data_IF_828601191759
#
_entry.id   IF_828601191759
#
_cell.length_a   1.000
_cell.length_b   1.000
_cell.length_c   1.000
_cell.angle_alpha   90.00
_cell.angle_beta   90.00
_cell.angle_gamma   90.00
#
_symmetry.space_group_name_H-M   'P 1'
#
loop_
_entity.id
_entity.type
_entity.pdbx_description
1 polymer ?
2 non-polymer ?
3 non-polymer ?
4 non-polymer ?
5 non-polymer ?
6 water ?
#
# COMPACT_ATOMS: atom_id res chain seq x y z
N UNK A 1 5.22 14.94 17.63
CA UNK A 1 5.64 13.56 17.53
C UNK A 1 6.39 13.34 16.23
N UNK A 2 6.75 12.10 15.95
CA UNK A 2 7.42 11.81 14.70
C UNK A 2 6.34 11.74 13.62
N UNK A 3 6.73 11.94 12.38
CA UNK A 3 5.82 11.92 11.25
C UNK A 3 5.94 10.65 10.46
N UNK A 4 4.80 10.13 10.04
CA UNK A 4 4.74 8.94 9.18
C UNK A 4 4.01 9.35 7.90
N UNK A 5 4.36 8.72 6.78
CA UNK A 5 3.64 8.90 5.50
C UNK A 5 3.48 7.52 4.89
N UNK A 6 2.32 7.26 4.32
CA UNK A 6 2.12 6.03 3.51
C UNK A 6 1.03 6.28 2.47
N UNK A 7 1.24 5.70 1.31
CA UNK A 7 0.27 5.82 0.22
C UNK A 7 -0.23 4.46 -0.24
N UNK A 8 -1.44 4.46 -0.81
CA UNK A 8 -2.03 3.26 -1.37
C UNK A 8 -2.62 3.65 -2.72
N UNK A 9 -2.15 3.02 -3.78
CA UNK A 9 -2.62 3.30 -5.16
C UNK A 9 -4.06 2.89 -5.39
N UNK A 10 -4.85 3.76 -6.03
CA UNK A 10 -6.23 3.44 -6.38
C UNK A 10 -6.36 2.65 -7.71
N UNK A 11 -5.57 1.59 -7.82
CA UNK A 11 -5.52 0.72 -9.00
C UNK A 11 -6.40 -0.57 -8.94
N UNK A 12 -7.25 -0.67 -7.94
CA UNK A 12 -8.12 -1.82 -7.79
C UNK A 12 -8.63 -1.64 -6.38
N UNK A 13 -9.48 -2.54 -5.90
CA UNK A 13 -9.87 -2.58 -4.50
C UNK A 13 -8.74 -3.23 -3.67
N UNK A 14 -8.34 -2.59 -2.56
CA UNK A 14 -7.30 -3.16 -1.69
C UNK A 14 -7.58 -4.61 -1.21
N UNK A 15 -6.53 -5.41 -1.14
CA UNK A 15 -6.66 -6.83 -0.80
C UNK A 15 -6.30 -7.10 0.65
N UNK A 16 -6.64 -8.28 1.16
CA UNK A 16 -6.26 -8.64 2.52
C UNK A 16 -4.74 -8.57 2.64
N UNK A 17 -4.06 -8.48 1.51
CA UNK A 17 -2.60 -8.34 1.48
C UNK A 17 -2.23 -6.91 1.80
N UNK A 18 -2.91 -5.95 1.18
CA UNK A 18 -2.65 -4.54 1.47
C UNK A 18 -3.05 -4.22 2.91
N UNK A 19 -4.05 -4.93 3.40
CA UNK A 19 -4.59 -4.77 4.74
C UNK A 19 -3.65 -5.28 5.83
N UNK A 20 -3.20 -6.52 5.69
CA UNK A 20 -2.28 -7.13 6.64
C UNK A 20 -0.90 -6.46 6.65
N UNK A 21 -0.40 -6.09 5.47
CA UNK A 21 0.96 -5.54 5.35
C UNK A 21 1.11 -4.05 5.62
N UNK A 22 0.04 -3.30 5.37
CA UNK A 22 0.08 -1.88 5.68
C UNK A 22 -1.15 -1.25 6.37
N UNK A 23 -2.23 -1.07 5.77
CA UNK A 23 -3.45 -0.45 6.31
C UNK A 23 -3.80 -0.87 7.75
N UNK A 24 -3.64 -2.14 8.09
CA UNK A 24 -4.01 -2.60 9.42
C UNK A 24 -3.24 -1.86 10.53
N UNK A 25 -1.97 -1.57 10.25
CA UNK A 25 -1.11 -0.93 11.22
C UNK A 25 -1.32 0.58 11.27
N UNK A 26 -1.92 1.11 10.21
CA UNK A 26 -2.28 2.52 10.14
C UNK A 26 -3.23 2.88 11.32
N UNK A 27 -4.19 1.99 11.60
CA UNK A 27 -5.18 2.26 12.62
C UNK A 27 -4.60 2.46 14.06
N UNK A 28 -3.42 1.90 14.31
CA UNK A 28 -2.83 2.03 15.62
C UNK A 28 -1.87 3.20 15.64
N UNK A 29 -1.08 3.27 14.57
CA UNK A 29 -0.03 4.27 14.37
C UNK A 29 -0.54 5.69 14.37
N UNK A 30 -1.78 5.90 13.91
CA UNK A 30 -2.35 7.23 13.81
C UNK A 30 -2.43 7.91 15.18
N UNK A 31 -2.30 7.12 16.23
CA UNK A 31 -2.37 7.62 17.61
C UNK A 31 -0.99 7.92 18.19
N UNK A 32 0.01 7.21 17.71
CA UNK A 32 1.38 7.32 18.18
C UNK A 32 2.18 8.37 17.38
N UNK A 33 1.77 8.58 16.12
CA UNK A 33 2.47 9.49 15.20
C UNK A 33 1.58 10.50 14.52
N UNK A 34 2.26 11.46 13.90
CA UNK A 34 1.64 12.46 13.04
C UNK A 34 1.63 11.84 11.63
N UNK A 35 0.45 11.40 11.23
CA UNK A 35 0.31 10.58 10.03
C UNK A 35 -0.38 11.25 8.88
N UNK A 36 0.20 11.05 7.69
CA UNK A 36 -0.42 11.43 6.42
C UNK A 36 -0.68 10.14 5.64
N UNK A 37 -1.95 9.89 5.29
CA UNK A 37 -2.36 8.72 4.50
C UNK A 37 -2.91 9.16 3.14
N UNK A 38 -2.35 8.69 2.05
CA UNK A 38 -2.62 9.17 0.70
C UNK A 38 -3.18 8.13 -0.22
N UNK A 39 -4.09 8.60 -1.07
CA UNK A 39 -4.67 7.84 -2.16
C UNK A 39 -3.81 8.23 -3.38
N UNK A 40 -2.76 7.46 -3.68
CA UNK A 40 -1.82 7.83 -4.70
C UNK A 40 -2.32 7.60 -6.15
N UNK A 41 -3.17 8.51 -6.64
CA UNK A 41 -3.81 8.38 -7.97
C UNK A 41 -2.89 8.62 -9.19
N UNK A 42 -1.90 9.49 -9.00
CA UNK A 42 -0.91 9.84 -10.02
C UNK A 42 0.03 8.67 -10.21
N UNK A 43 0.12 7.81 -9.19
CA UNK A 43 0.90 6.58 -9.36
C UNK A 43 0.07 5.55 -10.17
N UNK A 44 -1.21 5.42 -9.80
CA UNK A 44 -2.12 4.52 -10.46
C UNK A 44 -2.07 4.61 -12.00
N UNK A 45 -1.92 5.84 -12.51
CA UNK A 45 -1.84 6.09 -13.95
C UNK A 45 -0.54 5.79 -14.67
N UNK A 46 0.45 5.24 -13.98
CA UNK A 46 1.67 4.82 -14.65
C UNK A 46 1.39 3.58 -15.50
N UNK A 47 0.16 3.11 -15.35
CA UNK A 47 -0.30 1.94 -16.06
C UNK A 47 -1.77 2.22 -16.42
N UNK A 48 -2.25 1.75 -17.55
CA UNK A 48 -3.66 2.02 -17.93
C UNK A 48 -4.70 1.74 -16.86
N UNK A 49 -5.70 2.61 -16.83
CA UNK A 49 -6.78 2.58 -15.87
C UNK A 49 -7.95 3.11 -16.63
N UNK A 50 -9.09 2.42 -16.57
CA UNK A 50 -10.28 3.01 -17.17
C UNK A 50 -10.69 4.24 -16.32
N UNK A 51 -10.95 5.39 -16.95
CA UNK A 51 -11.25 6.59 -16.19
C UNK A 51 -12.35 6.46 -15.15
N UNK A 52 -13.50 5.91 -15.53
CA UNK A 52 -14.63 5.75 -14.61
C UNK A 52 -14.29 4.88 -13.41
N UNK A 53 -13.51 3.84 -13.64
CA UNK A 53 -13.11 2.91 -12.61
C UNK A 53 -12.05 3.50 -11.69
N UNK A 54 -11.16 4.31 -12.22
CA UNK A 54 -10.16 4.95 -11.39
C UNK A 54 -10.87 5.90 -10.41
N UNK A 55 -11.82 6.69 -10.93
CA UNK A 55 -12.62 7.61 -10.16
C UNK A 55 -13.34 6.96 -9.00
N UNK A 56 -13.89 5.80 -9.30
CA UNK A 56 -14.65 5.05 -8.33
C UNK A 56 -13.73 4.30 -7.33
N UNK A 57 -12.57 3.83 -7.79
CA UNK A 57 -11.63 3.14 -6.90
C UNK A 57 -11.01 4.15 -5.92
N UNK A 58 -10.99 5.41 -6.33
CA UNK A 58 -10.36 6.48 -5.54
C UNK A 58 -11.28 6.76 -4.37
N UNK A 59 -12.56 6.74 -4.66
CA UNK A 59 -13.56 7.05 -3.67
C UNK A 59 -13.79 5.83 -2.77
N UNK A 60 -13.61 4.63 -3.29
CA UNK A 60 -13.75 3.43 -2.49
C UNK A 60 -12.65 3.25 -1.51
N UNK A 61 -11.43 3.58 -1.93
CA UNK A 61 -10.20 3.44 -1.11
C UNK A 61 -10.27 4.41 0.08
N UNK A 62 -10.83 5.59 -0.22
CA UNK A 62 -11.05 6.61 0.78
C UNK A 62 -12.01 6.06 1.81
N UNK A 63 -13.11 5.49 1.35
CA UNK A 63 -14.09 4.90 2.24
C UNK A 63 -13.53 3.74 3.06
N UNK A 64 -12.60 2.99 2.51
CA UNK A 64 -12.09 1.84 3.23
C UNK A 64 -11.10 2.31 4.25
N UNK A 65 -10.26 3.27 3.83
CA UNK A 65 -9.31 3.94 4.73
C UNK A 65 -10.06 4.34 6.03
N UNK A 66 -11.17 5.09 5.90
CA UNK A 66 -12.04 5.39 7.03
C UNK A 66 -12.68 4.16 7.69
N UNK A 67 -13.38 3.34 6.90
CA UNK A 67 -14.06 2.14 7.38
C UNK A 67 -13.17 1.28 8.31
N UNK A 68 -11.95 0.98 7.91
CA UNK A 68 -11.08 0.22 8.82
C UNK A 68 -10.68 0.98 10.09
N UNK A 69 -11.22 2.20 10.33
CA UNK A 69 -10.89 3.00 11.53
C UNK A 69 -9.84 4.17 11.54
N UNK A 70 -9.52 4.76 10.39
CA UNK A 70 -8.63 5.92 10.32
C UNK A 70 -9.48 7.09 10.75
N UNK A 71 -8.99 7.91 11.71
CA UNK A 71 -9.79 8.97 12.33
C UNK A 71 -9.40 10.29 11.71
N UNK A 72 -10.28 10.90 10.91
CA UNK A 72 -9.89 12.13 10.18
C UNK A 72 -9.34 13.26 11.04
N UNK A 73 -9.47 13.15 12.35
CA UNK A 73 -9.04 14.20 13.25
C UNK A 73 -7.71 13.81 13.90
N UNK A 74 -7.21 12.61 13.60
CA UNK A 74 -5.95 12.11 14.10
C UNK A 74 -4.93 11.88 12.99
N UNK A 75 -5.43 11.74 11.78
CA UNK A 75 -4.55 11.51 10.67
C UNK A 75 -5.11 12.35 9.54
N UNK A 76 -4.25 12.75 8.61
CA UNK A 76 -4.64 13.49 7.44
C UNK A 76 -4.73 12.51 6.25
N UNK A 77 -5.95 12.23 5.79
CA UNK A 77 -6.17 11.36 4.63
C UNK A 77 -6.54 12.21 3.36
N UNK A 78 -5.82 11.98 2.24
CA UNK A 78 -6.00 12.86 1.09
C UNK A 78 -5.61 12.25 -0.27
N UNK A 79 -6.00 12.89 -1.36
CA UNK A 79 -5.71 12.38 -2.71
C UNK A 79 -4.54 13.20 -3.28
N UNK A 80 -3.42 12.52 -3.55
CA UNK A 80 -2.21 13.07 -4.15
C UNK A 80 -2.38 14.18 -5.19
N UNK A 81 -3.19 13.92 -6.23
CA UNK A 81 -3.43 14.84 -7.36
C UNK A 81 -4.12 16.13 -6.94
N UNK A 82 -4.75 16.08 -5.77
CA UNK A 82 -5.40 17.26 -5.20
C UNK A 82 -4.40 18.19 -4.51
N UNK A 83 -3.15 17.76 -4.48
CA UNK A 83 -2.02 18.51 -3.94
C UNK A 83 -0.92 18.66 -5.03
N UNK A 84 -0.89 19.81 -5.73
CA UNK A 84 0.07 19.99 -6.83
C UNK A 84 1.54 19.77 -6.50
N UNK A 85 1.91 20.10 -5.26
CA UNK A 85 3.28 19.99 -4.74
C UNK A 85 3.92 18.64 -4.97
N UNK A 86 3.11 17.58 -4.95
CA UNK A 86 3.65 16.24 -5.26
C UNK A 86 4.26 16.12 -6.64
N UNK A 87 3.67 16.77 -7.64
CA UNK A 87 4.18 16.79 -9.02
C UNK A 87 5.32 17.76 -9.15
N UNK A 88 5.30 18.84 -8.37
CA UNK A 88 6.36 19.87 -8.43
C UNK A 88 7.63 19.33 -7.84
N UNK A 89 7.49 18.65 -6.71
CA UNK A 89 8.58 17.97 -6.04
C UNK A 89 9.11 16.84 -6.90
N UNK A 90 8.21 16.07 -7.48
CA UNK A 90 8.55 14.92 -8.27
C UNK A 90 9.49 15.28 -9.42
N UNK A 91 9.28 16.45 -10.01
CA UNK A 91 10.07 16.90 -11.16
C UNK A 91 11.45 17.33 -10.74
N UNK A 92 11.53 18.05 -9.60
CA UNK A 92 12.80 18.50 -9.02
C UNK A 92 13.69 17.32 -8.63
N UNK A 93 13.07 16.27 -8.11
CA UNK A 93 13.77 15.03 -7.79
C UNK A 93 14.06 14.22 -9.05
N UNK A 94 13.30 14.41 -10.11
CA UNK A 94 13.59 13.62 -11.31
C UNK A 94 14.89 14.13 -11.89
N UNK A 95 15.29 15.33 -11.44
CA UNK A 95 16.42 16.04 -11.99
C UNK A 95 17.70 15.71 -11.27
N UNK A 96 17.59 15.07 -10.11
CA UNK A 96 18.76 14.63 -9.37
C UNK A 96 18.85 13.13 -9.34
N UNK A 97 17.78 12.43 -9.70
CA UNK A 97 17.85 10.97 -9.75
C UNK A 97 18.59 10.67 -11.01
N UNK A 98 19.13 9.44 -11.13
CA UNK A 98 19.88 8.99 -12.32
C UNK A 98 19.10 7.89 -13.06
N UNK A 99 19.07 7.96 -14.39
CA UNK A 99 18.31 6.95 -15.18
C UNK A 99 18.68 5.55 -14.76
N UNK A 100 19.99 5.35 -14.60
CA UNK A 100 20.53 4.07 -14.16
C UNK A 100 19.92 3.61 -12.84
N UNK A 101 19.56 4.56 -11.97
CA UNK A 101 18.99 4.23 -10.67
C UNK A 101 17.55 3.78 -10.82
N UNK A 102 16.87 4.38 -11.79
CA UNK A 102 15.46 4.09 -12.05
C UNK A 102 15.36 2.73 -12.75
N UNK A 103 16.17 2.58 -13.79
CA UNK A 103 16.29 1.37 -14.62
C UNK A 103 16.50 0.09 -13.76
N UNK A 104 17.24 0.22 -12.66
CA UNK A 104 17.51 -0.90 -11.77
C UNK A 104 16.46 -1.23 -10.72
N UNK A 105 15.44 -0.40 -10.55
CA UNK A 105 14.35 -0.65 -9.58
C UNK A 105 13.66 -1.99 -9.90
N UNK A 106 13.49 -2.83 -8.88
CA UNK A 106 12.90 -4.17 -9.04
C UNK A 106 11.49 -4.13 -9.64
N UNK A 107 10.65 -3.31 -9.02
CA UNK A 107 9.28 -3.11 -9.44
C UNK A 107 9.17 -2.63 -10.89
N UNK A 108 10.21 -1.98 -11.39
CA UNK A 108 10.22 -1.54 -12.78
C UNK A 108 10.63 -2.64 -13.77
N UNK A 109 11.55 -3.54 -13.39
CA UNK A 109 11.94 -4.62 -14.30
C UNK A 109 10.84 -5.70 -14.38
N UNK A 110 10.12 -5.83 -13.26
CA UNK A 110 9.01 -6.76 -13.12
C UNK A 110 7.82 -6.25 -13.92
N UNK A 111 7.30 -5.08 -13.53
CA UNK A 111 6.15 -4.42 -14.19
C UNK A 111 6.42 -4.12 -15.68
N UNK A 112 7.69 -3.96 -16.02
CA UNK A 112 8.15 -3.80 -17.39
C UNK A 112 8.66 -5.21 -17.74
N UNK A 113 7.78 -6.03 -18.30
CA UNK A 113 8.14 -7.36 -18.71
C UNK A 113 8.83 -7.07 -20.04
N UNK A 114 9.08 -8.10 -20.84
CA UNK A 114 9.65 -7.88 -22.17
C UNK A 114 8.70 -6.99 -22.98
N UNK A 115 7.50 -6.72 -22.43
CA UNK A 115 6.43 -5.86 -23.01
C UNK A 115 6.98 -4.83 -23.97
N UNK A 116 6.46 -4.83 -25.20
CA UNK A 116 6.99 -4.02 -26.31
C UNK A 116 7.38 -2.54 -26.10
N UNK A 117 6.45 -1.78 -25.52
CA UNK A 117 6.68 -0.35 -25.26
C UNK A 117 6.07 -0.01 -23.89
N UNK A 118 6.91 0.59 -23.03
CA UNK A 118 6.48 0.97 -21.67
C UNK A 118 6.37 2.50 -21.49
N UNK A 119 5.42 2.92 -20.67
CA UNK A 119 5.20 4.33 -20.37
C UNK A 119 6.31 4.77 -19.43
N UNK A 120 6.84 5.96 -19.66
CA UNK A 120 7.92 6.47 -18.85
C UNK A 120 7.54 6.66 -17.38
N UNK A 121 6.25 6.79 -17.10
CA UNK A 121 5.81 6.99 -15.73
C UNK A 121 6.05 5.71 -14.93
N UNK A 122 6.45 4.66 -15.61
CA UNK A 122 6.75 3.40 -14.95
C UNK A 122 8.22 3.47 -14.56
N UNK A 123 9.05 4.12 -15.37
CA UNK A 123 10.45 4.34 -14.99
C UNK A 123 10.48 5.38 -13.89
N UNK A 124 9.75 6.47 -14.07
CA UNK A 124 9.72 7.61 -13.12
C UNK A 124 8.83 7.54 -11.87
N UNK A 125 8.24 6.39 -11.62
CA UNK A 125 7.43 6.15 -10.46
C UNK A 125 8.18 6.60 -9.17
N UNK A 126 9.45 6.16 -9.02
CA UNK A 126 10.20 6.38 -7.77
C UNK A 126 10.41 7.83 -7.28
N UNK A 127 10.78 8.75 -8.17
CA UNK A 127 10.88 10.16 -7.76
C UNK A 127 9.55 10.73 -7.24
N UNK A 128 8.42 10.24 -7.75
CA UNK A 128 7.13 10.74 -7.30
C UNK A 128 6.87 10.22 -5.90
N UNK A 129 7.13 8.91 -5.68
CA UNK A 129 7.03 8.32 -4.35
C UNK A 129 8.00 9.03 -3.34
N UNK A 130 9.20 9.37 -3.78
CA UNK A 130 10.16 10.17 -2.97
C UNK A 130 9.57 11.52 -2.59
N UNK A 131 8.92 12.19 -3.53
CA UNK A 131 8.24 13.43 -3.22
C UNK A 131 7.20 13.21 -2.15
N UNK A 132 6.32 12.22 -2.37
CA UNK A 132 5.18 11.94 -1.47
C UNK A 132 5.65 11.95 -0.05
N UNK A 133 6.77 11.28 0.13
CA UNK A 133 7.40 11.06 1.41
C UNK A 133 8.14 12.28 1.95
N UNK A 134 9.10 12.78 1.17
CA UNK A 134 9.95 13.89 1.60
C UNK A 134 9.25 15.22 1.85
N UNK A 135 8.14 15.43 1.17
CA UNK A 135 7.34 16.65 1.31
C UNK A 135 6.88 16.92 2.72
N UNK A 136 6.71 15.88 3.50
CA UNK A 136 6.13 16.06 4.81
C UNK A 136 7.12 15.90 5.94
N UNK A 137 8.41 15.88 5.57
CA UNK A 137 9.53 15.77 6.49
C UNK A 137 9.36 14.49 7.26
N UNK A 138 9.15 13.42 6.50
CA UNK A 138 8.71 12.11 6.99
C UNK A 138 9.78 11.33 7.69
N UNK A 139 9.41 10.72 8.81
CA UNK A 139 10.36 9.95 9.62
C UNK A 139 10.28 8.51 9.32
N UNK A 140 9.06 7.98 9.38
CA UNK A 140 8.78 6.57 9.15
C UNK A 140 7.78 6.34 8.02
N UNK A 141 8.04 5.35 7.20
CA UNK A 141 7.12 5.00 6.14
C UNK A 141 6.66 3.56 6.36
N UNK A 142 5.49 3.40 6.96
CA UNK A 142 4.96 2.07 7.22
C UNK A 142 4.42 1.38 5.95
N UNK A 143 5.24 0.53 5.34
CA UNK A 143 4.86 -0.17 4.11
C UNK A 143 5.15 -1.67 4.17
N UNK A 144 4.50 -2.43 3.28
CA UNK A 144 4.78 -3.86 3.09
C UNK A 144 6.20 -3.94 2.53
N UNK A 145 6.76 -5.15 2.41
CA UNK A 145 8.14 -5.42 1.96
C UNK A 145 8.58 -4.97 0.55
N UNK A 146 7.68 -5.11 -0.41
CA UNK A 146 7.93 -4.73 -1.81
C UNK A 146 8.35 -3.26 -2.05
N UNK A 147 7.94 -2.38 -1.15
CA UNK A 147 8.21 -0.95 -1.29
C UNK A 147 9.51 -0.54 -0.66
N UNK A 148 10.19 -1.49 -0.01
CA UNK A 148 11.47 -1.24 0.68
C UNK A 148 12.51 -0.51 -0.19
N UNK A 149 12.79 -1.08 -1.36
CA UNK A 149 13.77 -0.55 -2.27
C UNK A 149 13.48 0.87 -2.71
N UNK A 150 12.22 1.14 -3.02
CA UNK A 150 11.79 2.47 -3.43
C UNK A 150 12.14 3.44 -2.32
N UNK A 151 12.00 3.00 -1.07
CA UNK A 151 12.28 3.83 0.09
C UNK A 151 13.77 4.13 0.27
N UNK A 152 14.61 3.18 -0.13
CA UNK A 152 16.04 3.39 -0.08
C UNK A 152 16.41 4.43 -1.10
N UNK A 153 15.88 4.32 -2.32
CA UNK A 153 16.12 5.34 -3.35
C UNK A 153 15.61 6.68 -2.81
N UNK A 154 14.47 6.69 -2.14
CA UNK A 154 14.01 7.92 -1.51
C UNK A 154 15.11 8.53 -0.61
N UNK A 155 15.68 7.71 0.26
CA UNK A 155 16.77 8.14 1.16
C UNK A 155 17.98 8.68 0.42
N UNK A 156 18.36 8.04 -0.67
CA UNK A 156 19.56 8.49 -1.42
C UNK A 156 19.33 9.83 -2.06
N UNK A 157 18.09 10.04 -2.52
CA UNK A 157 17.68 11.28 -3.16
C UNK A 157 17.59 12.39 -2.17
N UNK A 158 17.12 12.10 -0.94
CA UNK A 158 17.12 13.10 0.12
C UNK A 158 18.55 13.54 0.44
N UNK A 159 19.45 12.58 0.64
CA UNK A 159 20.83 12.88 0.95
C UNK A 159 21.53 13.57 -0.23
N UNK A 160 21.20 13.18 -1.45
CA UNK A 160 21.80 13.82 -2.61
C UNK A 160 21.50 15.32 -2.66
N UNK A 161 20.23 15.67 -2.40
CA UNK A 161 19.70 17.03 -2.48
C UNK A 161 20.20 17.88 -1.33
N UNK A 162 20.32 17.25 -0.16
CA UNK A 162 20.78 17.91 1.05
C UNK A 162 22.24 18.35 0.90
N UNK A 163 23.08 17.51 0.31
CA UNK A 163 24.49 17.86 0.16
C UNK A 163 24.73 18.68 -1.10
N UNK A 164 23.77 18.65 -2.02
CA UNK A 164 23.91 19.40 -3.26
C UNK A 164 23.42 20.81 -2.99
N UNK A 165 22.27 20.92 -2.34
CA UNK A 165 21.63 22.22 -2.12
C UNK A 165 21.40 22.69 -0.64
N UNK A 166 21.94 21.95 0.33
CA UNK A 166 21.78 22.28 1.75
C UNK A 166 20.70 21.45 2.46
N UNK A 167 20.88 21.26 3.77
CA UNK A 167 19.93 20.44 4.57
C UNK A 167 18.51 20.94 4.49
N UNK A 168 17.61 20.07 4.11
CA UNK A 168 16.21 20.46 3.97
C UNK A 168 15.31 19.30 4.33
N UNK A 169 15.69 18.14 3.80
CA UNK A 169 14.89 16.94 3.97
C UNK A 169 15.35 16.13 5.14
N UNK A 170 14.38 15.43 5.74
CA UNK A 170 14.56 14.45 6.79
C UNK A 170 14.74 13.14 6.04
N UNK A 171 15.67 12.32 6.53
CA UNK A 171 16.00 11.01 5.98
C UNK A 171 15.09 9.96 6.55
N UNK A 172 14.09 9.56 5.76
CA UNK A 172 13.07 8.62 6.23
C UNK A 172 13.59 7.22 6.41
N UNK A 173 12.82 6.44 7.16
CA UNK A 173 13.13 5.05 7.40
C UNK A 173 11.88 4.24 7.10
N UNK A 174 12.08 3.07 6.50
CA UNK A 174 10.97 2.15 6.24
C UNK A 174 10.56 1.48 7.52
N UNK A 175 9.32 1.04 7.59
CA UNK A 175 8.83 0.27 8.75
C UNK A 175 7.85 -0.87 8.35
N UNK A 176 8.48 -1.92 7.85
CA UNK A 176 7.87 -3.18 7.41
C UNK A 176 7.55 -4.10 8.60
N UNK A 177 6.31 -4.61 8.69
CA UNK A 177 5.97 -5.48 9.83
C UNK A 177 6.72 -6.80 9.75
N UNK A 178 6.96 -7.41 10.92
CA UNK A 178 7.73 -8.66 10.99
C UNK A 178 6.88 -9.82 10.50
N UNK A 179 5.59 -9.58 10.44
CA UNK A 179 4.66 -10.62 10.07
C UNK A 179 3.66 -10.13 9.01
N UNK A 180 3.53 -10.90 7.94
CA UNK A 180 2.57 -10.59 6.90
C UNK A 180 2.97 -9.42 6.03
N UNK A 181 4.27 -9.22 5.85
CA UNK A 181 4.80 -8.15 4.99
C UNK A 181 4.67 -8.52 3.51
N UNK A 182 4.65 -9.82 3.21
CA UNK A 182 4.49 -10.31 1.83
C UNK A 182 3.44 -11.40 1.67
N UNK A 183 2.17 -11.06 1.80
CA UNK A 183 1.12 -12.05 1.59
C UNK A 183 1.17 -12.44 0.09
N UNK A 184 1.11 -13.75 -0.18
CA UNK A 184 1.23 -14.26 -1.55
C UNK A 184 -0.13 -14.49 -2.18
N UNK A 185 -0.10 -14.51 -3.51
CA UNK A 185 -1.25 -14.79 -4.37
C UNK A 185 -1.81 -16.18 -4.03
N UNK A 186 -3.13 -16.26 -3.94
CA UNK A 186 -3.80 -17.52 -3.65
C UNK A 186 -3.68 -18.52 -4.81
N UNK A 187 -3.19 -18.06 -5.94
CA UNK A 187 -3.18 -18.79 -7.21
C UNK A 187 -1.74 -19.13 -7.66
N UNK A 188 -0.76 -18.54 -6.98
CA UNK A 188 0.65 -18.76 -7.31
C UNK A 188 1.46 -18.23 -6.13
N UNK A 189 1.90 -19.12 -5.26
CA UNK A 189 2.56 -18.69 -4.03
C UNK A 189 4.01 -18.22 -4.15
N UNK A 190 4.42 -17.89 -5.38
CA UNK A 190 5.74 -17.34 -5.64
C UNK A 190 5.61 -15.83 -5.94
N UNK A 191 4.38 -15.40 -6.20
CA UNK A 191 4.05 -14.03 -6.54
C UNK A 191 3.31 -13.48 -5.34
N UNK A 192 3.52 -12.18 -5.09
CA UNK A 192 2.87 -11.47 -4.01
C UNK A 192 1.37 -11.26 -4.35
N UNK A 193 0.56 -11.06 -3.33
CA UNK A 193 -0.83 -10.78 -3.58
C UNK A 193 -0.91 -9.36 -4.10
N UNK A 194 -1.31 -9.20 -5.33
CA UNK A 194 -1.33 -7.88 -5.94
C UNK A 194 -2.72 -7.59 -6.41
N UNK A 195 -3.25 -6.44 -6.00
CA UNK A 195 -4.65 -6.04 -6.26
C UNK A 195 -4.94 -5.73 -7.75
N UNK A 196 -3.88 -5.74 -8.57
CA UNK A 196 -4.02 -5.48 -10.02
C UNK A 196 -3.73 -6.75 -10.83
N UNK A 197 -3.80 -7.89 -10.12
CA UNK A 197 -3.58 -9.15 -10.75
C UNK A 197 -4.73 -9.37 -11.73
N UNK A 198 -4.33 -9.69 -12.95
CA UNK A 198 -5.29 -10.00 -14.01
C UNK A 198 -6.25 -11.11 -13.54
N UNK A 199 -5.73 -12.07 -12.78
CA UNK A 199 -6.53 -13.17 -12.25
C UNK A 199 -7.15 -12.87 -10.85
N UNK A 200 -8.44 -12.54 -10.83
CA UNK A 200 -9.14 -12.19 -9.59
C UNK A 200 -9.00 -13.26 -8.50
N UNK A 201 -8.72 -14.49 -8.91
CA UNK A 201 -8.56 -15.55 -7.91
C UNK A 201 -7.25 -15.40 -7.12
N UNK A 202 -6.38 -14.49 -7.56
CA UNK A 202 -5.09 -14.28 -6.89
C UNK A 202 -5.21 -13.60 -5.53
N UNK A 203 -6.28 -12.85 -5.34
CA UNK A 203 -6.41 -12.01 -4.17
C UNK A 203 -7.82 -12.08 -3.68
N UNK A 204 -8.00 -11.61 -2.45
CA UNK A 204 -9.31 -11.45 -1.84
C UNK A 204 -9.31 -9.97 -1.52
N UNK A 205 -10.32 -9.25 -1.99
CA UNK A 205 -10.39 -7.83 -1.72
C UNK A 205 -11.19 -7.56 -0.44
N UNK A 206 -10.97 -6.40 0.17
CA UNK A 206 -11.68 -6.03 1.38
C UNK A 206 -13.20 -5.94 1.19
N UNK A 207 -13.63 -5.95 -0.08
CA UNK A 207 -15.04 -5.84 -0.45
C UNK A 207 -15.72 -7.12 -1.00
N UNK A 208 -14.94 -8.22 -1.10
CA UNK A 208 -15.44 -9.53 -1.55
C UNK A 208 -16.50 -10.08 -0.62
N UNK A 209 -17.53 -10.74 -1.17
CA UNK A 209 -18.63 -11.29 -0.37
C UNK A 209 -18.32 -12.68 0.13
N UNK A 210 -19.16 -13.18 1.03
CA UNK A 210 -18.90 -14.46 1.71
C UNK A 210 -18.70 -15.60 0.68
N UNK A 211 -19.68 -15.71 -0.24
CA UNK A 211 -19.63 -16.69 -1.34
C UNK A 211 -18.28 -16.66 -2.05
N UNK A 212 -17.91 -15.47 -2.51
CA UNK A 212 -16.66 -15.25 -3.24
C UNK A 212 -15.42 -15.61 -2.43
N UNK A 213 -15.39 -15.20 -1.17
CA UNK A 213 -14.24 -15.55 -0.33
C UNK A 213 -14.07 -17.09 -0.17
N UNK A 214 -15.22 -17.74 0.01
CA UNK A 214 -15.33 -19.20 0.15
C UNK A 214 -14.74 -19.90 -1.09
N UNK A 215 -15.01 -19.38 -2.31
CA UNK A 215 -14.42 -19.93 -3.55
C UNK A 215 -12.95 -19.67 -3.69
N UNK A 216 -12.50 -18.44 -3.49
CA UNK A 216 -11.08 -18.14 -3.70
C UNK A 216 -10.26 -18.92 -2.71
N UNK A 217 -10.76 -19.02 -1.49
CA UNK A 217 -10.07 -19.84 -0.49
C UNK A 217 -10.09 -21.30 -0.98
N UNK A 218 -11.27 -21.82 -1.31
CA UNK A 218 -11.36 -23.20 -1.78
C UNK A 218 -10.40 -23.46 -2.94
N UNK A 219 -10.40 -22.56 -3.92
CA UNK A 219 -9.57 -22.69 -5.10
C UNK A 219 -8.09 -22.58 -4.79
N UNK A 220 -7.73 -21.86 -3.70
CA UNK A 220 -6.32 -21.67 -3.34
C UNK A 220 -5.40 -22.90 -3.58
N UNK A 221 -4.27 -22.61 -4.19
CA UNK A 221 -3.27 -23.61 -4.52
C UNK A 221 -2.54 -24.16 -3.30
N UNK A 222 -2.88 -25.40 -2.94
CA UNK A 222 -2.25 -26.05 -1.77
C UNK A 222 -1.14 -27.00 -2.22
N UNK A 223 -1.37 -28.29 -1.94
CA UNK A 223 -0.46 -29.38 -2.32
C UNK A 223 -1.14 -30.75 -2.19
N UNK A 224 -0.34 -31.79 -2.02
CA UNK A 224 -0.84 -33.18 -1.97
C UNK A 224 -0.83 -33.88 -0.58
N UNK A 225 0.14 -33.51 0.26
CA UNK A 225 0.26 -34.12 1.59
C UNK A 225 -0.94 -34.01 2.55
N UNK A 226 -1.95 -33.20 2.18
CA UNK A 226 -3.13 -33.00 3.03
C UNK A 226 -2.69 -32.80 4.49
N UNK A 227 -1.47 -32.27 4.64
CA UNK A 227 -0.83 -32.04 5.94
C UNK A 227 -0.75 -30.52 6.25
N UNK A 228 -1.49 -30.07 7.26
CA UNK A 228 -1.51 -28.64 7.57
C UNK A 228 -0.32 -28.21 8.41
N UNK A 229 0.86 -28.16 7.81
CA UNK A 229 2.04 -27.70 8.51
C UNK A 229 2.77 -26.61 7.70
N UNK A 230 3.53 -25.76 8.41
CA UNK A 230 4.24 -24.65 7.77
C UNK A 230 5.63 -24.93 7.15
N UNK A 231 5.73 -24.71 5.84
CA UNK A 231 6.99 -24.89 5.13
C UNK A 231 6.99 -23.95 3.90
N UNK A 232 7.79 -22.90 3.94
CA UNK A 232 7.82 -21.91 2.87
C UNK A 232 8.30 -22.41 1.49
N UNK A 233 9.25 -23.34 1.50
CA UNK A 233 9.82 -23.88 0.27
C UNK A 233 9.06 -25.11 -0.21
N UNK A 234 8.62 -25.93 0.73
CA UNK A 234 7.92 -27.16 0.41
C UNK A 234 6.45 -26.94 0.08
N UNK A 235 5.72 -26.31 1.00
CA UNK A 235 4.28 -26.04 0.83
C UNK A 235 3.97 -24.52 0.84
N UNK A 236 4.48 -23.81 -0.16
CA UNK A 236 4.34 -22.35 -0.22
C UNK A 236 2.88 -21.90 -0.16
N UNK A 237 2.00 -22.72 -0.71
CA UNK A 237 0.59 -22.44 -0.65
C UNK A 237 0.13 -22.47 0.82
N UNK A 238 0.04 -23.68 1.37
CA UNK A 238 -0.35 -23.91 2.76
C UNK A 238 0.32 -22.97 3.77
N UNK A 239 1.60 -22.67 3.57
CA UNK A 239 2.30 -21.72 4.42
C UNK A 239 1.55 -20.38 4.42
N UNK A 240 1.38 -19.82 3.20
CA UNK A 240 0.69 -18.54 3.03
C UNK A 240 -0.66 -18.51 3.70
N UNK A 241 -1.46 -19.54 3.47
CA UNK A 241 -2.80 -19.63 4.04
C UNK A 241 -2.73 -19.69 5.57
N UNK A 242 -1.62 -20.22 6.08
CA UNK A 242 -1.40 -20.34 7.52
C UNK A 242 -1.22 -18.95 8.15
N UNK A 243 -0.40 -18.12 7.49
CA UNK A 243 -0.11 -16.75 7.89
C UNK A 243 -1.37 -15.92 7.95
N UNK A 244 -2.11 -15.91 6.86
CA UNK A 244 -3.34 -15.17 6.78
C UNK A 244 -4.24 -15.60 7.97
N UNK A 245 -4.28 -16.90 8.21
CA UNK A 245 -5.08 -17.48 9.28
C UNK A 245 -4.55 -17.00 10.62
N UNK A 246 -3.25 -17.13 10.82
CA UNK A 246 -2.59 -16.64 12.04
C UNK A 246 -2.90 -15.17 12.27
N UNK A 247 -2.23 -14.31 11.50
CA UNK A 247 -2.35 -12.86 11.61
C UNK A 247 -3.80 -12.36 11.75
N UNK A 248 -4.70 -13.02 11.05
CA UNK A 248 -6.10 -12.60 11.11
C UNK A 248 -6.86 -13.09 12.33
N UNK A 249 -6.51 -14.27 12.82
CA UNK A 249 -7.23 -14.92 13.93
C UNK A 249 -6.66 -14.59 15.30
N UNK A 250 -5.34 -14.44 15.36
CA UNK A 250 -4.68 -14.17 16.62
C UNK A 250 -3.76 -15.32 17.01
N UNK A 251 -4.15 -16.54 16.64
CA UNK A 251 -3.34 -17.74 16.90
C UNK A 251 -2.00 -17.83 16.11
N UNK A 252 -1.01 -18.50 16.71
CA UNK A 252 0.29 -18.68 16.09
C UNK A 252 0.24 -19.77 15.03
N UNK A 253 1.29 -19.86 14.23
CA UNK A 253 1.33 -20.88 13.19
C UNK A 253 1.19 -22.21 13.90
N UNK A 254 1.83 -22.31 15.07
CA UNK A 254 1.82 -23.54 15.87
C UNK A 254 0.46 -23.98 16.41
N UNK A 255 -0.27 -23.08 17.07
CA UNK A 255 -1.58 -23.42 17.63
C UNK A 255 -2.56 -23.81 16.52
N UNK A 256 -2.21 -23.43 15.30
CA UNK A 256 -3.00 -23.73 14.12
C UNK A 256 -2.53 -25.07 13.52
N UNK A 257 -1.21 -25.28 13.47
CA UNK A 257 -0.66 -26.55 12.98
C UNK A 257 -1.24 -27.65 13.85
N UNK A 258 -1.30 -27.37 15.15
CA UNK A 258 -1.85 -28.29 16.14
C UNK A 258 -3.31 -28.53 15.84
N UNK A 259 -4.14 -27.48 15.98
CA UNK A 259 -5.59 -27.55 15.75
C UNK A 259 -6.03 -28.35 14.50
N UNK A 260 -5.12 -28.46 13.53
CA UNK A 260 -5.37 -29.13 12.27
C UNK A 260 -4.38 -30.31 12.09
N UNK A 261 -4.71 -31.41 12.75
CA UNK A 261 -3.87 -32.60 12.80
C UNK A 261 -4.79 -33.82 12.64
N UNK A 262 -4.57 -34.58 11.56
CA UNK A 262 -5.47 -35.68 11.26
C UNK A 262 -6.72 -34.99 10.70
N UNK A 263 -6.54 -33.68 10.48
CA UNK A 263 -7.55 -32.80 9.88
C UNK A 263 -6.98 -32.38 8.52
N UNK A 264 -7.87 -32.30 7.52
CA UNK A 264 -7.45 -31.98 6.15
C UNK A 264 -7.81 -30.60 5.58
N UNK A 265 -7.22 -30.30 4.43
CA UNK A 265 -7.45 -29.05 3.71
C UNK A 265 -8.89 -28.55 3.62
N UNK A 266 -9.82 -29.39 3.19
CA UNK A 266 -11.23 -29.02 2.97
C UNK A 266 -11.85 -28.23 4.10
N UNK A 267 -11.62 -28.70 5.33
CA UNK A 267 -12.13 -28.06 6.55
C UNK A 267 -11.27 -26.83 6.95
N UNK A 268 -9.95 -26.98 6.83
CA UNK A 268 -9.04 -25.90 7.14
C UNK A 268 -9.35 -24.66 6.30
N UNK A 269 -9.90 -24.88 5.11
CA UNK A 269 -10.16 -23.81 4.18
C UNK A 269 -11.51 -23.22 4.51
N UNK A 270 -12.49 -24.06 4.73
CA UNK A 270 -13.83 -23.53 5.01
C UNK A 270 -13.80 -22.64 6.26
N UNK A 271 -12.85 -22.90 7.17
CA UNK A 271 -12.69 -22.15 8.42
C UNK A 271 -11.97 -20.82 8.12
N UNK A 272 -10.86 -20.90 7.40
CA UNK A 272 -10.19 -19.71 6.90
C UNK A 272 -11.18 -18.79 6.17
N UNK A 273 -12.09 -19.35 5.40
CA UNK A 273 -13.01 -18.49 4.70
C UNK A 273 -13.84 -17.68 5.73
N UNK A 274 -14.26 -18.34 6.82
CA UNK A 274 -15.06 -17.67 7.86
C UNK A 274 -14.28 -16.68 8.73
N UNK A 275 -12.99 -16.93 8.88
CA UNK A 275 -12.11 -16.02 9.57
C UNK A 275 -11.99 -14.72 8.74
N UNK A 276 -11.72 -14.86 7.45
CA UNK A 276 -11.60 -13.73 6.53
C UNK A 276 -12.97 -13.08 6.42
N UNK A 277 -14.02 -13.87 6.21
CA UNK A 277 -15.36 -13.29 6.18
C UNK A 277 -15.65 -12.37 7.42
N UNK A 278 -15.53 -12.93 8.64
CA UNK A 278 -15.80 -12.20 9.90
C UNK A 278 -14.91 -10.95 10.07
N UNK A 279 -13.62 -11.08 9.79
CA UNK A 279 -12.70 -9.95 9.77
C UNK A 279 -13.22 -8.74 8.94
N UNK A 280 -13.67 -9.02 7.72
CA UNK A 280 -14.18 -7.99 6.80
C UNK A 280 -15.63 -7.52 7.08
N UNK A 281 -16.35 -8.26 7.91
CA UNK A 281 -17.75 -7.90 8.14
C UNK A 281 -18.01 -6.47 8.68
N UNK A 282 -17.30 -6.06 9.74
CA UNK A 282 -17.47 -4.73 10.32
C UNK A 282 -16.93 -3.67 9.36
N UNK A 283 -15.79 -3.97 8.76
CA UNK A 283 -15.18 -3.09 7.76
C UNK A 283 -16.14 -2.70 6.66
N UNK A 284 -16.80 -3.72 6.11
CA UNK A 284 -17.67 -3.57 4.96
C UNK A 284 -18.94 -2.82 5.30
N UNK A 285 -19.40 -3.01 6.52
CA UNK A 285 -20.59 -2.32 6.98
C UNK A 285 -20.35 -0.81 7.16
N UNK A 286 -19.18 -0.47 7.73
CA UNK A 286 -18.78 0.93 7.89
C UNK A 286 -18.51 1.51 6.51
N UNK A 287 -17.88 0.73 5.64
CA UNK A 287 -17.66 1.12 4.25
C UNK A 287 -18.95 1.58 3.56
N UNK A 288 -20.01 0.78 3.65
CA UNK A 288 -21.27 1.23 3.06
C UNK A 288 -21.80 2.54 3.58
N UNK A 289 -21.67 2.79 4.89
CA UNK A 289 -22.07 4.04 5.51
C UNK A 289 -21.31 5.23 4.85
N UNK A 290 -19.98 5.12 4.74
CA UNK A 290 -19.19 6.16 4.11
C UNK A 290 -19.42 6.40 2.63
N UNK A 291 -19.99 5.43 1.92
CA UNK A 291 -20.18 5.54 0.46
C UNK A 291 -21.48 6.23 0.16
N UNK A 292 -22.39 6.27 1.11
CA UNK A 292 -23.69 6.87 0.85
C UNK A 292 -23.87 8.25 1.43
N UNK A 293 -22.76 8.92 1.72
CA UNK A 293 -22.84 10.24 2.31
C UNK A 293 -21.76 11.21 1.85
N UNK A 294 -22.11 12.51 1.88
CA UNK A 294 -21.19 13.58 1.45
C UNK A 294 -20.04 13.79 2.44
N UNK A 295 -20.07 13.07 3.55
CA UNK A 295 -19.14 13.23 4.65
C UNK A 295 -17.72 12.87 4.28
N UNK A 296 -17.62 11.93 3.37
CA UNK A 296 -16.35 11.41 2.86
C UNK A 296 -15.60 12.51 2.08
N UNK A 297 -16.36 13.23 1.27
CA UNK A 297 -15.85 14.34 0.50
C UNK A 297 -15.30 15.46 1.36
N UNK A 298 -16.01 15.78 2.45
CA UNK A 298 -15.57 16.81 3.41
C UNK A 298 -14.27 16.38 4.05
N UNK A 299 -14.19 15.10 4.40
CA UNK A 299 -12.97 14.59 5.00
C UNK A 299 -11.82 14.93 4.07
N UNK A 300 -11.96 14.53 2.79
CA UNK A 300 -10.93 14.63 1.76
C UNK A 300 -10.58 16.09 1.42
N UNK A 301 -11.59 16.95 1.39
CA UNK A 301 -11.30 18.36 1.22
C UNK A 301 -10.36 18.87 2.31
N UNK A 302 -10.65 18.56 3.57
CA UNK A 302 -9.85 19.07 4.70
C UNK A 302 -8.52 18.42 4.79
N UNK A 303 -8.47 17.21 4.26
CA UNK A 303 -7.22 16.47 4.17
C UNK A 303 -6.30 17.11 3.13
N UNK A 304 -6.82 17.44 1.95
CA UNK A 304 -5.99 18.13 0.93
C UNK A 304 -5.55 19.54 1.40
N UNK A 305 -6.44 20.22 2.10
CA UNK A 305 -6.17 21.57 2.56
C UNK A 305 -4.92 21.55 3.39
N UNK A 306 -4.92 20.60 4.33
CA UNK A 306 -3.84 20.40 5.29
C UNK A 306 -2.52 19.92 4.64
N UNK A 307 -2.62 18.95 3.74
CA UNK A 307 -1.47 18.52 2.93
C UNK A 307 -0.93 19.68 2.04
N UNK A 308 -1.82 20.51 1.49
CA UNK A 308 -1.38 21.60 0.64
C UNK A 308 -0.52 22.62 1.36
N UNK A 309 -0.85 22.94 2.61
CA UNK A 309 -0.08 23.91 3.43
C UNK A 309 1.28 23.42 3.81
N UNK A 310 1.36 22.14 4.14
CA UNK A 310 2.63 21.58 4.54
C UNK A 310 3.57 21.38 3.34
N UNK A 311 3.04 20.74 2.30
CA UNK A 311 3.80 20.43 1.09
C UNK A 311 4.15 21.67 0.25
N UNK A 312 3.20 22.60 0.09
CA UNK A 312 3.47 23.80 -0.70
C UNK A 312 4.62 24.64 -0.08
N UNK A 313 4.72 24.56 1.24
CA UNK A 313 5.78 25.25 1.96
C UNK A 313 7.12 24.56 1.69
N UNK A 314 7.10 23.26 1.49
CA UNK A 314 8.31 22.51 1.23
C UNK A 314 8.79 22.74 -0.21
N UNK A 315 7.85 22.83 -1.13
CA UNK A 315 8.21 23.12 -2.53
C UNK A 315 8.90 24.50 -2.62
N UNK A 316 8.38 25.46 -1.86
CA UNK A 316 8.91 26.83 -1.82
C UNK A 316 10.37 26.79 -1.40
N UNK A 317 10.64 25.97 -0.37
CA UNK A 317 11.97 25.79 0.17
C UNK A 317 12.93 25.12 -0.81
N UNK A 318 12.44 24.05 -1.44
CA UNK A 318 13.19 23.29 -2.47
C UNK A 318 13.48 24.20 -3.65
N UNK A 319 12.50 24.98 -4.06
CA UNK A 319 12.73 25.95 -5.13
C UNK A 319 13.81 26.93 -4.74
N UNK A 320 13.68 27.51 -3.56
CA UNK A 320 14.69 28.42 -2.97
C UNK A 320 16.08 27.74 -2.99
N UNK A 321 16.21 26.49 -2.56
CA UNK A 321 17.51 25.80 -2.60
C UNK A 321 18.10 25.57 -3.97
N UNK A 322 17.25 25.30 -4.97
CA UNK A 322 17.70 25.01 -6.33
C UNK A 322 17.79 26.28 -7.12
N UNK A 323 17.17 27.36 -6.66
CA UNK A 323 17.20 28.64 -7.35
C UNK A 323 16.09 28.82 -8.37
N UNK A 324 15.04 28.03 -8.28
CA UNK A 324 13.92 28.13 -9.23
C UNK A 324 13.12 29.35 -8.89
N UNK A 325 12.39 29.86 -9.89
CA UNK A 325 11.51 31.01 -9.70
C UNK A 325 12.18 32.25 -9.14
N UNK A 326 11.48 32.89 -8.21
CA UNK A 326 11.92 34.13 -7.63
C UNK A 326 11.81 34.06 -6.12
N UNK A 327 12.43 35.02 -5.45
CA UNK A 327 12.41 35.14 -4.00
C UNK A 327 11.03 35.40 -3.40
N UNK A 328 10.49 34.39 -2.70
CA UNK A 328 9.17 34.47 -2.03
C UNK A 328 9.22 34.05 -0.54
#
# INVERSE_FOLDING_TARGET
MKTIFSGIQPSGVITIGNYIGALRQFVELQHEYNCYFCIVDQHAITVWQDPHELRQNIRRLAALYLAVGIDPTQATLFIQSEVPAHAQAAWMLQCIVYIGELERMTQFKEKSAGKEAVSAGLLTYPPLMAADILLYNTDIVPVGEDQKQHIELTRDLAERFNKRYGELFTIPEARIPKVGARIMSLVDPTKKMSKSDPNPKAYITLLDDAKTIEKKIKSAVTDSEGTIRYDKEAKPGISNLLNIYSTLSGQSIEELERQYEGKGYGVFKADLAQVVIETLRPIQERYHHWMESEELDRVLDEGAEKANRVASEMVRKMEQAMGLGRRR
#
